data_IF_862871326604
#
_entry.id   IF_862871326604
#
_cell.length_a   1.000
_cell.length_b   1.000
_cell.length_c   1.000
_cell.angle_alpha   90.00
_cell.angle_beta   90.00
_cell.angle_gamma   90.00
#
_symmetry.space_group_name_H-M   'P 1'
#
loop_
_entity.id
_entity.type
_entity.pdbx_description
1 polymer ?
#
# COMPACT_ATOMS: atom_id res chain seq x y z
N UNK A 1 -6.62 -13.92 11.56
CA UNK A 1 -5.69 -13.49 12.23
C UNK A 1 -5.08 -13.08 10.29
N UNK A 2 -5.43 -11.90 10.41
CA UNK A 2 -5.29 -11.30 8.53
C UNK A 2 -3.69 -10.73 8.72
N UNK A 3 -3.28 -11.14 7.34
CA UNK A 3 -1.73 -10.87 6.54
C UNK A 3 -2.30 -9.52 5.84
N UNK A 4 -1.27 -9.13 5.04
CA UNK A 4 -1.24 -7.80 4.35
C UNK A 4 0.45 -8.07 4.10
N UNK A 5 0.32 -7.75 2.69
CA UNK A 5 1.65 -8.32 1.78
C UNK A 5 1.42 -7.31 0.33
N UNK A 6 2.62 -6.53 0.32
CA UNK A 6 3.19 -5.44 -1.20
C UNK A 6 3.98 -6.51 -1.55
N UNK A 7 4.81 -6.10 -2.66
CA UNK A 7 5.61 -6.01 -3.74
C UNK A 7 5.41 -5.27 -5.14
N UNK A 8 6.32 -5.67 -5.57
CA UNK A 8 7.08 -5.26 -6.94
C UNK A 8 5.83 -5.27 -7.86
N UNK A 9 4.85 -6.06 -8.05
CA UNK A 9 3.72 -6.19 -8.63
C UNK A 9 2.66 -5.20 -8.88
N UNK A 10 2.96 -4.21 -7.64
CA UNK A 10 2.16 -2.85 -7.73
C UNK A 10 0.35 -3.00 -6.51
N UNK A 11 0.99 -4.04 -6.12
CA UNK A 11 -0.18 -4.60 -5.71
C UNK A 11 -0.46 -4.59 -4.06
N UNK A 12 -1.65 -4.16 -3.40
CA UNK A 12 -1.78 -4.68 -1.79
C UNK A 12 -2.77 -5.85 -1.90
N UNK A 13 -1.84 -6.76 -1.00
CA UNK A 13 -2.60 -7.99 -1.33
C UNK A 13 -3.12 -7.95 0.69
N UNK A 14 -4.44 -8.86 0.94
CA UNK A 14 -5.05 -9.01 2.15
C UNK A 14 -5.07 -10.66 2.07
N UNK A 15 -4.66 -11.27 2.72
CA UNK A 15 -5.15 -12.73 3.08
C UNK A 15 -5.45 -13.47 4.68
N UNK A 16 -6.36 -13.94 4.65
CA UNK A 16 -6.56 -15.01 5.86
C UNK A 16 -5.18 -15.86 5.95
N UNK A 17 -4.86 -15.53 7.39
CA UNK A 17 -3.40 -16.23 7.69
C UNK A 17 -3.54 -18.16 7.96
N UNK A 18 -4.64 -18.18 8.68
CA UNK A 18 -4.94 -19.50 8.79
C UNK A 18 -4.98 -20.42 8.00
N UNK A 19 -5.97 -19.84 6.44
CA UNK A 19 -6.24 -20.18 5.33
C UNK A 19 -5.36 -20.38 4.20
N UNK A 20 -4.08 -19.23 3.87
CA UNK A 20 -3.72 -19.16 3.20
C UNK A 20 -4.35 -17.47 2.24
N UNK A 21 -6.13 -17.88 2.27
CA UNK A 21 -6.78 -17.58 1.18
C UNK A 21 -6.78 -15.77 0.97
N UNK A 22 -6.64 -15.77 -0.21
CA UNK A 22 -6.54 -14.03 -0.81
C UNK A 22 -7.68 -14.09 -0.57
N UNK A 23 -8.14 -12.53 0.24
CA UNK A 23 -9.15 -12.20 0.92
C UNK A 23 -9.67 -11.26 0.15
N UNK A 24 -8.42 -9.93 -0.40
CA UNK A 24 -8.94 -9.13 -1.15
C UNK A 24 -7.71 -8.34 -1.62
N UNK A 25 -7.48 -8.00 -2.73
CA UNK A 25 -6.20 -6.99 -3.32
C UNK A 25 -6.56 -6.11 -4.52
N UNK A 26 -6.10 -4.69 -3.75
CA UNK A 26 -6.14 -3.04 -4.03
C UNK A 26 -4.43 -3.22 -5.25
N UNK A 27 -4.81 -2.51 -6.15
CA UNK A 27 -3.40 -2.27 -7.28
C UNK A 27 -3.24 -0.88 -6.80
N UNK A 28 -1.98 -0.45 -6.26
CA UNK A 28 -1.74 0.37 -6.15
C UNK A 28 -0.81 1.48 -7.27
N UNK A 29 -1.24 2.59 -7.29
CA UNK A 29 -0.56 3.48 -8.22
C UNK A 29 1.07 3.50 -8.23
N UNK A 30 1.47 2.91 -7.18
CA UNK A 30 3.11 3.21 -7.33
C UNK A 30 3.54 2.18 -7.53
N UNK A 31 4.52 2.01 -8.50
CA UNK A 31 5.05 0.97 -9.24
C UNK A 31 6.16 -0.25 -8.94
N UNK A 32 6.00 0.63 -7.57
CA UNK A 32 7.75 -0.02 -6.47
C UNK A 32 7.15 -0.24 -5.35
N UNK A 33 6.08 -1.42 -4.92
CA UNK A 33 5.81 -0.84 -3.22
C UNK A 33 7.01 -2.12 -3.13
N UNK A 34 7.64 -1.24 -1.67
CA UNK A 34 8.90 -2.40 -1.17
C UNK A 34 8.11 -2.88 0.00
N UNK A 35 7.80 -1.65 0.82
CA UNK A 35 7.52 -1.59 2.36
C UNK A 35 5.98 -1.08 2.72
N UNK A 36 5.40 -1.46 3.18
CA UNK A 36 4.01 -1.21 4.01
C UNK A 36 4.19 -1.10 5.63
N UNK A 37 3.13 0.45 5.87
CA UNK A 37 2.79 0.30 7.34
C UNK A 37 1.81 -0.09 7.73
N UNK A 38 1.24 -0.35 9.11
CA UNK A 38 -0.45 -0.51 9.20
C UNK A 38 -0.23 0.22 10.08
N UNK A 39 -1.58 1.51 10.48
CA UNK A 39 -2.16 1.90 11.72
C UNK A 39 -3.59 0.96 11.97
N UNK A 40 -3.17 0.36 13.31
CA UNK A 40 -4.50 -0.38 13.38
C UNK A 40 -5.84 0.47 14.64
N UNK A 41 -5.06 1.42 14.53
CA UNK A 41 -6.30 2.17 15.20
C UNK A 41 -7.08 2.99 14.17
N UNK A 42 -6.73 3.52 13.11
CA UNK A 42 -6.87 3.89 11.91
C UNK A 42 -7.33 3.17 10.86
N UNK A 43 -7.08 2.06 10.82
CA UNK A 43 -7.40 0.88 9.70
C UNK A 43 -6.38 1.47 8.29
N UNK A 44 -5.71 2.58 8.45
CA UNK A 44 -4.45 3.55 7.76
C UNK A 44 -3.58 1.91 7.17
N UNK A 45 -3.18 2.29 5.72
CA UNK A 45 -2.02 1.19 5.36
C UNK A 45 -1.36 2.81 4.51
N UNK A 46 -0.14 2.94 4.74
CA UNK A 46 1.04 3.13 4.00
C UNK A 46 1.85 2.36 3.12
N UNK A 47 1.46 2.72 1.81
CA UNK A 47 2.50 1.54 0.93
C UNK A 47 4.11 2.58 0.12
N UNK A 48 5.16 1.98 0.44
CA UNK A 48 5.49 3.27 -0.73
C UNK A 48 7.22 1.75 -0.85
N UNK A 49 8.14 2.59 -1.41
CA UNK A 49 9.05 2.29 -1.97
C UNK A 49 10.37 3.33 -2.81
N UNK A 50 10.85 2.37 -4.34
CA UNK A 50 11.73 3.13 -4.53
C UNK A 50 11.09 4.63 -5.65
N UNK A 51 9.77 4.76 -5.71
CA UNK A 51 9.60 5.64 -6.53
C UNK A 51 9.28 6.87 -5.36
N UNK A 52 9.13 8.23 -5.99
CA UNK A 52 9.34 9.28 -5.40
C UNK A 52 7.69 9.95 -4.50
N UNK A 53 6.53 8.78 -4.58
CA UNK A 53 5.30 8.67 -3.89
C UNK A 53 4.94 7.57 -3.07
N UNK A 54 3.87 7.81 -1.88
CA UNK A 54 3.79 6.91 -1.19
C UNK A 54 1.93 6.57 -1.28
N UNK A 55 1.58 5.70 -1.80
CA UNK A 55 -0.31 5.47 -1.74
C UNK A 55 -0.32 5.19 -0.04
N UNK A 56 -1.71 5.73 0.32
CA UNK A 56 -2.36 5.86 1.29
C UNK A 56 -3.92 4.84 1.29
N UNK A 57 -4.33 4.15 1.83
CA UNK A 57 -5.41 3.36 1.72
C UNK A 57 -5.88 3.51 3.05
N UNK A 58 -7.37 3.54 3.16
CA UNK A 58 -8.35 3.15 3.78
C UNK A 58 -8.96 1.80 4.30
N UNK A 59 -8.97 1.19 5.34
CA UNK A 59 -9.53 -0.07 5.31
C UNK A 59 -10.95 -0.06 6.11
N UNK A 60 -11.95 -0.87 5.85
CA UNK A 60 -12.53 -1.66 4.60
C UNK A 60 -13.20 -0.87 3.46
N UNK A 61 -12.58 -0.34 2.70
CA UNK A 61 -13.38 0.87 1.81
C UNK A 61 -12.53 1.66 0.91
N UNK A 62 -11.35 1.02 -0.25
CA UNK A 62 -10.66 1.75 -0.74
C UNK A 62 -10.77 2.89 -1.25
N UNK A 63 -10.73 4.42 -0.46
CA UNK A 63 -9.70 5.71 -0.63
C UNK A 63 -8.48 5.48 -1.08
N UNK A 64 -8.22 5.38 -2.10
CA UNK A 64 -6.50 5.79 -2.47
C UNK A 64 -6.59 6.88 -2.80
N UNK A 65 -4.96 7.71 -2.48
CA UNK A 65 -4.25 9.29 -2.43
C UNK A 65 -2.76 8.55 -2.47
N UNK A 66 -2.16 9.33 -3.58
CA UNK A 66 -0.46 9.06 -3.83
C UNK A 66 -0.37 10.64 -2.97
N UNK A 67 0.30 10.71 -2.15
CA UNK A 67 1.54 11.90 -1.84
C UNK A 67 2.18 11.92 -2.90
N UNK A 68 2.95 12.78 -3.83
CA UNK A 68 3.93 13.11 -4.39
C UNK A 68 4.97 14.04 -4.17
N UNK A 69 6.43 13.71 -3.77
CA UNK A 69 7.01 14.85 -3.65
C UNK A 69 7.54 15.62 -5.20
N UNK A 70 7.46 16.53 -5.43
CA UNK A 70 7.95 17.26 -6.35
C UNK A 70 9.08 17.81 -6.05
N UNK A 71 10.39 17.52 -6.86
CA UNK A 71 11.49 17.79 -6.45
C UNK A 71 11.76 18.63 -7.36
N UNK A 72 12.07 20.50 -6.42
CA UNK A 72 12.25 21.56 -7.12
C UNK A 72 13.67 21.21 -8.20
N UNK A 73 12.85 21.01 -9.15
CA UNK A 73 14.51 21.42 -10.38
C UNK A 73 15.08 22.60 -9.77
N UNK A 74 16.03 22.47 -9.10
CA UNK A 74 17.47 23.68 -9.35
C UNK A 74 18.16 23.61 -10.46
N UNK A 75 17.72 23.64 -11.78
CA UNK A 75 18.92 24.13 -13.05
C UNK A 75 18.61 24.84 -14.04
#
# INVERSE_FOLDING_TARGET
>A
MELLSVGNDASLKKWNHSSGQLLSAARSTVLSSHFCAVDRATDVVAVGGAAPAIDIYTMPGVVSFSLVVESESTA
#
